data_IF_686230702976
#
_entry.id   IF_686230702976
#
_cell.length_a   1.000
_cell.length_b   1.000
_cell.length_c   1.000
_cell.angle_alpha   90.00
_cell.angle_beta   90.00
_cell.angle_gamma   90.00
#
_symmetry.space_group_name_H-M   'P 1'
#
loop_
_entity.id
_entity.type
_entity.pdbx_description
1 polymer ?
#
# COMPACT_ATOMS: atom_id res chain seq x y z
N UNK A 1 10.44 0.10 -9.26
CA UNK A 1 9.81 1.27 -8.22
C UNK A 1 8.14 0.96 -7.77
N UNK A 2 7.40 0.10 -6.52
CA UNK A 2 6.35 0.38 -6.05
C UNK A 2 5.63 1.97 -6.07
N UNK A 3 4.50 1.90 -6.66
CA UNK A 3 4.12 3.61 -6.61
C UNK A 3 3.15 3.49 -5.91
N UNK A 4 2.18 2.36 -5.83
CA UNK A 4 0.65 2.21 -4.73
C UNK A 4 0.88 0.70 -3.95
N UNK A 5 -0.23 0.69 -2.79
CA UNK A 5 -0.18 -0.47 -1.81
C UNK A 5 -1.70 -0.51 -1.51
N UNK A 6 -1.95 -1.76 -1.60
CA UNK A 6 -3.22 -2.16 -1.40
C UNK A 6 -3.70 -3.80 -1.00
N UNK A 7 -4.67 -4.18 -0.41
CA UNK A 7 -5.06 -5.03 0.17
C UNK A 7 -5.51 -6.11 -1.15
N UNK A 8 -5.94 -7.52 -0.60
CA UNK A 8 -6.51 -8.34 -1.52
C UNK A 8 -8.10 -7.70 -1.55
N UNK A 9 -8.48 -6.87 -0.80
CA UNK A 9 -10.10 -6.57 -0.95
C UNK A 9 -10.31 -5.34 -2.15
N UNK A 10 -9.31 -5.16 -2.33
CA UNK A 10 -9.54 -3.73 -2.98
C UNK A 10 -8.99 -3.81 -4.70
N UNK A 11 -7.95 -5.27 -4.38
CA UNK A 11 -6.97 -5.46 -5.96
C UNK A 11 -7.86 -6.00 -7.03
N UNK A 12 -9.40 -6.54 -6.86
CA UNK A 12 -10.25 -6.86 -8.25
C UNK A 12 -11.17 -5.49 -8.74
N UNK A 13 -11.38 -4.70 -7.95
CA UNK A 13 -11.78 -3.37 -8.39
C UNK A 13 -10.79 -2.38 -9.08
N UNK A 14 -9.40 -2.29 -8.30
CA UNK A 14 -8.47 -1.39 -8.71
C UNK A 14 -7.80 -2.51 -10.34
N UNK A 15 -8.08 -3.49 -10.36
CA UNK A 15 -7.54 -4.25 -11.77
C UNK A 15 -8.83 -4.09 -12.82
N UNK A 16 -9.63 -3.49 -12.71
CA UNK A 16 -11.07 -3.41 -13.39
C UNK A 16 -10.53 -1.55 -13.74
N UNK A 17 -10.52 -0.77 -12.85
CA UNK A 17 -10.23 0.77 -12.83
C UNK A 17 -8.36 0.76 -13.17
N UNK A 18 -7.12 0.08 -13.43
CA UNK A 18 -6.45 0.15 -13.95
C UNK A 18 -5.95 1.53 -15.09
N UNK A 19 -6.78 1.70 -16.34
CA UNK A 19 -6.43 3.05 -16.71
C UNK A 19 -6.71 3.85 -16.58
N UNK A 20 -7.73 4.30 -15.52
CA UNK A 20 -8.10 5.39 -14.90
C UNK A 20 -7.10 5.74 -13.05
N UNK A 21 -6.86 4.45 -12.37
CA UNK A 21 -5.96 4.41 -11.52
C UNK A 21 -4.18 5.17 -11.64
N UNK A 22 -4.36 4.48 -12.77
CA UNK A 22 -2.31 5.06 -13.31
C UNK A 22 -1.17 4.97 -12.56
N UNK A 23 -0.16 5.21 -12.38
CA UNK A 23 0.99 4.31 -11.50
C UNK A 23 1.61 3.60 -12.08
N UNK A 24 2.67 3.16 -11.38
CA UNK A 24 3.59 2.10 -11.97
C UNK A 24 3.38 0.64 -11.21
N UNK A 25 4.07 0.21 -10.81
CA UNK A 25 3.86 -0.86 -9.91
C UNK A 25 2.73 -0.48 -8.78
N UNK A 26 1.75 -2.02 -8.01
CA UNK A 26 0.80 -1.72 -7.19
C UNK A 26 1.16 -3.38 -6.31
N UNK A 27 1.57 -2.86 -5.67
CA UNK A 27 2.24 -3.85 -4.24
C UNK A 27 0.58 -4.32 -3.61
N UNK A 28 -0.31 -5.75 -4.05
CA UNK A 28 -0.94 -6.30 -3.24
C UNK A 28 -0.36 -7.46 -2.06
N UNK A 29 -1.01 -6.82 -0.57
CA UNK A 29 -0.90 -7.31 0.42
C UNK A 29 -1.54 -8.26 0.94
N UNK A 30 -1.83 -9.68 0.53
CA UNK A 30 -3.27 -10.33 0.79
C UNK A 30 -3.75 -10.88 1.54
N UNK A 31 -2.86 -10.63 2.84
CA UNK A 31 -3.85 -10.88 4.40
C UNK A 31 -4.27 -9.64 4.91
N UNK A 32 -4.09 -8.57 4.34
CA UNK A 32 -4.19 -7.29 5.10
C UNK A 32 -5.64 -6.68 4.43
N UNK A 33 -6.38 -5.81 4.90
CA UNK A 33 -7.18 -4.98 4.46
C UNK A 33 -7.19 -3.51 4.22
N UNK A 34 -6.62 -3.27 3.31
CA UNK A 34 -6.11 -1.65 3.10
C UNK A 34 -6.67 -1.56 1.80
N UNK A 35 -6.78 -0.18 2.09
CA UNK A 35 -7.63 0.49 0.48
C UNK A 35 -6.61 0.67 -0.40
N UNK A 36 -6.71 0.98 -1.80
CA UNK A 36 -5.72 1.95 -2.86
C UNK A 36 -5.37 3.06 -2.56
N UNK A 37 -3.97 2.92 -2.12
CA UNK A 37 -3.30 4.31 -1.20
C UNK A 37 -1.80 4.27 -2.43
N UNK A 38 -1.64 5.99 -2.96
CA UNK A 38 -0.84 6.17 -3.16
C UNK A 38 0.63 6.18 -2.63
N UNK A 39 1.40 6.06 -2.85
CA UNK A 39 2.84 6.53 -1.71
C UNK A 39 2.98 7.86 -1.43
N UNK A 40 2.70 8.38 -2.46
CA UNK A 40 2.47 10.23 -2.32
C UNK A 40 1.71 10.76 -1.53
N UNK A 41 0.85 9.68 -1.36
CA UNK A 41 -0.81 10.90 -0.43
C UNK A 41 -0.88 9.64 0.52
N UNK A 42 -0.08 9.04 1.34
CA UNK A 42 0.02 8.24 2.70
C UNK A 42 0.19 9.46 3.80
N UNK A 43 -0.86 9.17 4.50
CA UNK A 43 -1.52 10.33 5.32
C UNK A 43 -0.75 9.89 7.24
N UNK A 44 -0.58 8.54 7.10
CA UNK A 44 -0.07 7.84 8.05
C UNK A 44 1.81 8.55 8.60
N UNK A 45 1.51 9.24 9.30
CA UNK A 45 2.69 9.98 9.56
C UNK A 45 4.30 9.33 9.78
N UNK A 46 4.19 8.49 10.42
CA UNK A 46 5.22 7.50 10.70
C UNK A 46 5.42 6.41 9.84
N UNK A 47 4.57 6.13 8.79
CA UNK A 47 5.01 5.76 7.28
C UNK A 47 5.28 6.93 6.41
N UNK A 48 4.78 7.73 6.83
CA UNK A 48 5.59 8.88 5.91
C UNK A 48 7.11 9.11 6.09
N UNK A 49 6.93 9.09 7.54
CA UNK A 49 8.51 9.30 7.80
C UNK A 49 9.60 8.16 7.61
N UNK A 50 8.90 7.26 7.42
CA UNK A 50 9.85 6.28 6.84
C UNK A 50 10.16 6.13 5.26
N UNK A 51 9.25 6.40 4.57
CA UNK A 51 8.92 6.99 3.25
C UNK A 51 9.97 8.03 3.17
N UNK A 52 9.94 9.03 3.63
CA UNK A 52 11.05 10.53 3.67
C UNK A 52 12.45 9.73 3.85
N UNK A 53 12.35 8.86 4.48
CA UNK A 53 13.98 8.42 4.76
C UNK A 53 14.57 7.91 3.57
N UNK A 54 14.16 7.14 2.79
CA UNK A 54 13.83 6.14 1.88
C UNK A 54 13.38 6.84 0.43
N UNK A 55 13.95 8.22 0.47
CA UNK A 55 13.79 9.17 -1.12
C UNK A 55 12.05 8.90 -1.72
N UNK A 56 11.08 8.20 -0.81
CA UNK A 56 10.04 8.09 -0.90
C UNK A 56 9.74 6.65 -2.07
N UNK A 57 10.71 5.97 -2.06
CA UNK A 57 10.31 4.45 -2.26
C UNK A 57 9.82 3.66 -1.13
N UNK A 58 9.30 2.69 -1.31
CA UNK A 58 9.01 1.13 -0.98
C UNK A 58 9.90 0.26 -0.08
N UNK A 59 10.71 0.46 1.19
CA UNK A 59 11.32 -0.39 1.83
C UNK A 59 11.28 -1.44 2.60
N UNK A 60 12.23 -2.32 2.97
CA UNK A 60 11.83 -3.10 4.04
C UNK A 60 11.45 -2.66 5.48
N UNK A 61 11.54 -1.13 5.42
CA UNK A 61 11.18 -0.61 7.07
C UNK A 61 9.88 -0.38 6.75
N UNK A 62 9.36 0.34 5.69
CA UNK A 62 8.10 0.65 4.86
C UNK A 62 6.93 -0.33 5.33
N UNK A 63 7.59 -1.68 4.63
CA UNK A 63 6.66 -2.95 4.41
C UNK A 63 6.62 -3.65 5.99
N UNK A 64 7.88 -3.70 6.58
CA UNK A 64 7.53 -4.30 8.21
C UNK A 64 6.39 -3.01 9.60
N UNK A 65 6.52 -2.11 8.87
CA UNK A 65 5.92 -1.16 9.78
C UNK A 65 4.33 -1.37 9.48
N UNK A 66 3.60 -1.16 7.59
CA UNK A 66 2.79 -1.67 7.43
C UNK A 66 2.45 -3.64 7.89
N UNK A 67 3.00 -4.34 7.67
CA UNK A 67 2.78 -5.44 8.16
C UNK A 67 2.02 -5.66 9.62
N UNK A 68 3.34 -5.04 10.59
CA UNK A 68 2.62 -4.49 11.94
C UNK A 68 1.55 -4.04 12.63
N UNK A 69 0.95 -2.99 11.57
CA UNK A 69 -0.30 -1.77 11.60
C UNK A 69 -1.14 -2.06 11.18
N UNK A 70 -1.32 -2.62 9.73
CA UNK A 70 -2.54 -2.86 9.09
C UNK A 70 -3.39 -3.83 9.87
N UNK A 71 -4.96 -3.65 9.61
CA UNK A 71 -5.69 -4.37 9.98
C UNK A 71 -5.42 -5.86 8.95
N UNK A 72 -5.75 -6.57 9.75
CA UNK A 72 -5.58 -8.22 9.28
C UNK A 72 -7.20 -8.96 8.52
N UNK A 73 -7.04 -9.07 7.45
CA UNK A 73 -8.37 -9.57 7.10
C UNK A 73 -8.72 -11.33 8.04
N UNK A 74 -9.62 -10.88 8.53
CA UNK A 74 -10.44 -12.00 9.59
C UNK A 74 -11.15 -13.24 8.85
N UNK A 75 -10.67 -14.47 9.56
CA UNK A 75 -11.20 -15.54 8.70
C UNK A 75 -12.31 -15.85 9.70
N UNK A 76 -13.54 -15.66 9.52
CA UNK A 76 -14.65 -16.19 10.20
C UNK A 76 -14.65 -17.41 9.64
#
# INVERSE_FOLDING_TARGET
MVTHILGLNAAGETTLELPAVGGGKKLVYTGKYLPLMSLTQIQDQALAAILARHQGIWSGEAEQYLLTHAEAISHD
#
